data_IF_297940496966
#
_entry.id   IF_297940496966
#
_cell.length_a   1.000
_cell.length_b   1.000
_cell.length_c   1.000
_cell.angle_alpha   90.00
_cell.angle_beta   90.00
_cell.angle_gamma   90.00
#
_symmetry.space_group_name_H-M   'P 1'
#
loop_
_entity.id
_entity.type
_entity.pdbx_description
1 polymer ?
#
# COMPACT_ATOMS: atom_id res chain seq x y z
N UNK A 1 -14.55 30.57 -3.76
CA UNK A 1 -15.50 29.52 -4.35
C UNK A 1 -15.18 28.81 -5.03
N UNK A 2 -13.72 27.90 -4.95
CA UNK A 2 -13.17 27.07 -5.72
C UNK A 2 -14.17 25.92 -6.23
N UNK A 3 -14.31 25.83 -7.43
CA UNK A 3 -15.22 24.92 -7.82
C UNK A 3 -14.47 23.57 -7.74
N UNK A 4 -15.13 22.63 -7.69
CA UNK A 4 -14.88 21.23 -7.72
C UNK A 4 -14.08 20.96 -9.09
N UNK A 5 -13.08 20.28 -9.19
CA UNK A 5 -11.72 20.06 -10.12
C UNK A 5 -12.50 19.08 -10.94
N UNK A 6 -13.30 18.17 -10.46
CA UNK A 6 -14.72 17.61 -11.31
C UNK A 6 -14.98 18.32 -12.34
N UNK A 7 -15.57 19.24 -12.24
CA UNK A 7 -16.19 20.09 -13.05
C UNK A 7 -15.74 21.11 -13.82
N UNK A 8 -14.42 21.34 -13.36
CA UNK A 8 -13.54 21.53 -14.48
C UNK A 8 -12.83 20.94 -15.13
N UNK A 9 -12.62 19.49 -14.80
CA UNK A 9 -12.13 18.82 -15.88
C UNK A 9 -13.36 18.26 -16.55
N UNK A 10 -14.49 18.08 -16.14
CA UNK A 10 -16.02 18.06 -17.56
C UNK A 10 -16.00 19.17 -18.02
N UNK A 11 -15.55 20.29 -17.89
CA UNK A 11 -15.82 21.55 -18.90
C UNK A 11 -14.50 21.57 -20.00
N UNK A 12 -13.92 21.21 -19.24
CA UNK A 12 -12.33 21.15 -19.96
C UNK A 12 -12.54 20.19 -21.14
N UNK A 13 -12.78 19.03 -20.88
CA UNK A 13 -12.87 17.45 -21.59
C UNK A 13 -13.75 17.47 -22.57
N UNK A 14 -15.46 17.97 -22.21
CA UNK A 14 -16.32 17.94 -23.20
C UNK A 14 -16.31 19.40 -23.50
N UNK A 15 -15.57 20.21 -23.48
CA UNK A 15 -15.96 21.75 -23.94
C UNK A 15 -15.98 21.48 -25.59
N UNK A 16 -16.98 22.39 -26.35
CA UNK A 16 -16.67 22.34 -27.63
C UNK A 16 -15.00 22.23 -28.48
N UNK A 17 -14.33 23.29 -27.95
CA UNK A 17 -13.15 23.29 -28.16
C UNK A 17 -12.38 22.21 -28.47
N UNK A 18 -12.71 21.22 -27.98
CA UNK A 18 -12.12 20.29 -27.74
C UNK A 18 -12.25 19.12 -29.18
N UNK A 19 -13.56 19.50 -29.78
CA UNK A 19 -13.85 18.93 -31.03
C UNK A 19 -12.91 19.40 -32.29
N UNK A 20 -12.42 20.50 -32.09
CA UNK A 20 -11.26 21.40 -32.93
C UNK A 20 -9.62 21.21 -32.85
N UNK A 21 -9.27 20.20 -31.92
CA UNK A 21 -7.91 20.28 -31.72
C UNK A 21 -7.54 18.92 -32.39
N UNK A 22 -6.45 19.02 -32.47
CA UNK A 22 -5.28 17.95 -32.97
C UNK A 22 -6.27 16.56 -32.87
N UNK A 23 -6.53 15.54 -33.57
CA UNK A 23 -6.88 14.23 -33.58
C UNK A 23 -6.10 13.47 -32.69
N UNK A 24 -5.27 13.54 -32.13
CA UNK A 24 -4.04 13.04 -30.65
C UNK A 24 -4.80 13.83 -29.36
N UNK A 25 -5.15 14.73 -29.71
CA UNK A 25 -5.73 15.75 -28.50
C UNK A 25 -7.04 15.39 -28.27
N UNK A 26 -7.98 15.21 -28.89
CA UNK A 26 -9.41 14.82 -28.91
C UNK A 26 -9.96 13.54 -27.75
N UNK A 27 -10.88 13.79 -27.28
CA UNK A 27 -11.29 12.70 -26.27
C UNK A 27 -11.03 11.13 -26.80
N UNK A 28 -11.29 10.68 -27.71
CA UNK A 28 -10.90 9.16 -27.80
C UNK A 28 -9.72 9.18 -27.31
N UNK A 29 -8.38 9.60 -28.32
CA UNK A 29 -7.52 9.70 -28.23
C UNK A 29 -6.83 9.83 -26.46
N UNK A 30 -7.45 10.57 -25.89
CA UNK A 30 -6.90 10.64 -24.26
C UNK A 30 -7.42 9.68 -23.47
N UNK A 31 -8.67 9.25 -24.00
CA UNK A 31 -8.95 7.35 -23.00
C UNK A 31 -8.00 6.54 -23.79
N UNK A 32 -8.10 6.41 -24.68
CA UNK A 32 -6.87 5.35 -25.19
C UNK A 32 -5.24 5.40 -24.64
N UNK A 33 -4.73 6.56 -24.34
CA UNK A 33 -3.49 6.73 -23.45
C UNK A 33 -3.63 7.04 -22.36
N UNK A 34 -5.12 6.85 -21.81
CA UNK A 34 -5.54 6.84 -20.27
C UNK A 34 -5.23 5.56 -19.90
N UNK A 35 -5.94 4.45 -21.02
CA UNK A 35 -6.12 3.11 -20.44
C UNK A 35 -4.63 2.60 -20.81
N UNK A 36 -3.95 2.62 -21.85
CA UNK A 36 -2.40 1.98 -21.85
C UNK A 36 -1.60 2.12 -20.88
N UNK A 37 -1.66 4.29 -20.06
CA UNK A 37 -1.11 4.43 -19.23
C UNK A 37 -1.35 3.72 -17.92
N UNK A 38 -2.44 3.18 -17.67
CA UNK A 38 -3.05 2.14 -16.54
C UNK A 38 -2.58 1.32 -16.46
N UNK A 39 -2.69 0.01 -17.89
CA UNK A 39 -2.14 -1.16 -17.75
C UNK A 39 -0.59 -1.09 -17.82
N UNK A 40 0.32 0.45 -18.21
CA UNK A 40 1.73 -0.04 -17.93
C UNK A 40 2.45 0.06 -16.24
N UNK A 41 1.14 1.25 -15.43
CA UNK A 41 1.26 1.37 -14.46
C UNK A 41 0.96 0.03 -13.50
N UNK A 42 0.11 -1.14 -13.96
CA UNK A 42 -0.61 -1.71 -13.37
C UNK A 42 0.59 -3.11 -13.75
N UNK A 43 1.33 -3.33 -14.40
CA UNK A 43 2.00 -4.57 -14.58
C UNK A 43 3.58 -3.90 -14.20
N UNK A 44 3.52 -2.57 -13.96
CA UNK A 44 4.98 -2.01 -13.33
C UNK A 44 4.76 -2.59 -11.50
N UNK A 45 3.50 -2.38 -11.00
CA UNK A 45 3.64 -2.44 -10.20
C UNK A 45 3.28 -3.87 -9.54
N UNK A 46 2.28 -4.73 -10.42
CA UNK A 46 2.49 -5.93 -10.27
C UNK A 46 3.94 -7.04 -10.13
N UNK A 47 4.94 -6.56 -11.45
CA UNK A 47 6.01 -7.17 -10.85
C UNK A 47 6.55 -6.11 -9.30
N UNK A 48 6.96 -5.26 -9.28
CA UNK A 48 7.36 -4.50 -7.80
C UNK A 48 6.43 -5.50 -6.36
N UNK A 49 5.20 -6.33 -6.79
CA UNK A 49 4.74 -6.72 -5.88
C UNK A 49 4.98 -8.08 -5.62
N UNK A 50 5.21 -8.89 -6.80
CA UNK A 50 6.16 -9.94 -7.39
C UNK A 50 7.42 -10.55 -6.85
N UNK A 51 8.11 -9.18 -6.93
CA UNK A 51 10.11 -9.37 -6.08
C UNK A 51 9.63 -8.91 -4.49
N UNK A 52 8.61 -8.15 -4.10
CA UNK A 52 8.58 -8.27 -2.78
C UNK A 52 8.28 -9.47 -2.15
N UNK A 53 7.14 -10.10 -2.56
CA UNK A 53 7.01 -11.14 -2.15
C UNK A 53 7.85 -12.35 -2.09
N UNK A 54 8.77 -12.39 -3.28
CA UNK A 54 9.95 -13.29 -3.78
C UNK A 54 10.85 -13.08 -2.52
N UNK A 55 11.16 -11.59 -2.02
CA UNK A 55 12.01 -10.94 -0.95
C UNK A 55 11.69 -11.66 0.03
N UNK A 56 10.19 -11.18 0.31
CA UNK A 56 9.78 -12.05 1.98
C UNK A 56 9.75 -13.70 2.17
N UNK A 57 9.69 -14.29 0.99
CA UNK A 57 9.51 -15.94 1.06
C UNK A 57 11.23 -16.23 1.43
N UNK A 58 11.96 -15.64 0.51
CA UNK A 58 13.38 -15.87 0.82
C UNK A 58 13.60 -15.97 2.15
N UNK A 59 13.30 -14.31 2.87
CA UNK A 59 13.43 -14.10 3.56
C UNK A 59 13.22 -15.16 5.54
N UNK A 60 12.30 -15.46 4.68
CA UNK A 60 11.23 -16.37 5.78
C UNK A 60 11.57 -17.60 5.53
N UNK A 61 12.42 -18.42 4.91
CA UNK A 61 13.71 -19.29 4.39
C UNK A 61 14.15 -19.42 5.23
N UNK A 62 14.84 -18.54 4.61
CA UNK A 62 16.62 -18.45 5.77
C UNK A 62 16.30 -18.55 7.41
N UNK A 63 15.28 -17.57 7.65
CA UNK A 63 14.73 -18.00 8.72
C UNK A 63 14.44 -19.70 9.79
N UNK A 64 13.82 -20.20 8.75
CA UNK A 64 13.49 -21.27 8.90
C UNK A 64 14.84 -22.09 8.94
N UNK A 65 15.59 -22.04 8.13
CA UNK A 65 17.23 -22.71 8.08
C UNK A 65 17.86 -22.01 9.36
N UNK A 66 17.88 -21.37 9.83
CA UNK A 66 18.70 -20.90 10.92
C UNK A 66 18.20 -21.18 12.45
N UNK A 67 16.65 -21.88 12.08
CA UNK A 67 16.05 -23.07 13.06
C UNK A 67 15.82 -23.88 12.89
N UNK A 68 16.57 -24.94 12.17
CA UNK A 68 16.63 -26.32 11.95
C UNK A 68 15.35 -26.54 11.04
N UNK A 69 14.59 -25.85 10.44
CA UNK A 69 13.54 -26.08 9.31
C UNK A 69 12.34 -26.36 10.61
N UNK A 70 12.14 -25.98 11.62
CA UNK A 70 11.00 -25.63 12.91
C UNK A 70 9.99 -24.95 12.70
N UNK A 71 10.08 -23.69 12.01
CA UNK A 71 9.25 -22.32 11.59
C UNK A 71 8.08 -22.72 10.59
N UNK A 72 8.50 -23.73 9.43
CA UNK A 72 7.26 -23.42 8.16
C UNK A 72 7.38 -24.94 8.42
N UNK A 73 7.76 -26.11 9.34
CA UNK A 73 7.78 -27.38 9.17
C UNK A 73 6.22 -28.21 8.88
N UNK A 74 5.01 -27.59 9.67
CA UNK A 74 3.62 -27.44 8.66
C UNK A 74 3.11 -26.48 8.13
N UNK A 75 3.83 -25.69 7.46
CA UNK A 75 3.11 -24.89 6.03
C UNK A 75 3.42 -25.14 4.68
N UNK A 76 2.46 -25.56 4.14
CA UNK A 76 2.72 -25.56 2.46
C UNK A 76 2.70 -24.34 1.96
N UNK A 77 4.10 -24.97 0.53
CA UNK A 77 4.33 -23.78 0.02
C UNK A 77 3.08 -22.73 -1.06
N UNK A 78 2.17 -23.25 -1.02
CA UNK A 78 1.04 -21.90 -1.72
C UNK A 78 0.38 -21.23 -0.41
N UNK A 79 0.21 -22.01 0.87
CA UNK A 79 -0.31 -21.64 2.05
C UNK A 79 0.67 -19.75 2.16
N UNK A 80 2.52 -20.48 2.50
CA UNK A 80 2.49 -19.53 2.44
C UNK A 80 3.06 -18.04 1.67
N UNK A 81 2.93 -18.39 0.13
CA UNK A 81 2.70 -17.49 -1.19
C UNK A 81 1.84 -16.92 -0.66
N UNK A 82 0.56 -17.33 -0.75
CA UNK A 82 -0.92 -16.72 -0.11
C UNK A 82 -0.36 -15.66 1.05
N UNK A 83 -0.18 -15.87 2.02
CA UNK A 83 0.60 -15.89 3.03
C UNK A 83 1.11 -14.01 3.05
N UNK A 84 2.45 -14.49 2.43
CA UNK A 84 3.08 -13.06 1.85
C UNK A 84 2.61 -12.68 0.86
N UNK A 85 1.81 -12.95 -0.10
CA UNK A 85 0.78 -11.98 -1.05
C UNK A 85 -0.16 -11.01 -0.32
N UNK A 86 -0.80 -11.69 0.88
CA UNK A 86 -1.95 -11.41 1.55
C UNK A 86 -0.99 -9.83 2.42
N UNK A 87 0.41 -10.08 2.58
CA UNK A 87 0.93 -8.89 3.55
C UNK A 87 1.33 -7.80 2.58
N UNK A 88 1.78 -8.31 1.55
CA UNK A 88 2.59 -7.32 0.23
C UNK A 88 1.41 -6.68 -0.07
N UNK A 89 -0.10 -6.92 0.08
CA UNK A 89 -1.08 -6.11 -0.42
C UNK A 89 -1.61 -4.98 0.44
N UNK A 90 -1.81 -5.38 2.11
CA UNK A 90 -1.78 -4.98 2.67
C UNK A 90 -1.05 -3.66 3.19
N UNK A 91 0.34 -3.92 2.64
CA UNK A 91 1.22 -2.91 2.76
C UNK A 91 0.81 -2.18 1.75
N UNK A 92 0.68 -2.10 0.54
CA UNK A 92 0.27 -1.48 -0.94
C UNK A 92 -1.21 -0.70 -0.52
N UNK A 93 -2.41 -1.23 0.31
CA UNK A 93 -3.53 -0.83 0.44
C UNK A 93 -2.74 0.35 1.54
N UNK A 94 -2.51 0.27 2.69
CA UNK A 94 -2.13 1.23 3.30
C UNK A 94 -1.59 2.47 2.85
N UNK A 95 0.00 2.19 2.42
CA UNK A 95 0.59 3.16 1.92
C UNK A 95 0.01 4.35 1.00
N UNK A 96 -0.93 3.30 -0.19
CA UNK A 96 -2.11 4.21 -0.88
C UNK A 96 -3.09 5.03 -0.42
N UNK A 97 -3.42 4.55 1.02
CA UNK A 97 -4.70 5.14 1.87
C UNK A 97 -3.97 6.28 2.61
N UNK A 98 -2.61 5.89 2.82
CA UNK A 98 -1.77 6.90 3.96
C UNK A 98 -2.00 8.34 2.77
N UNK A 99 -1.06 8.20 1.60
CA UNK A 99 -0.94 9.06 0.84
C UNK A 99 -2.02 9.94 0.00
N UNK A 100 -3.13 9.14 -0.03
CA UNK A 100 -4.18 9.62 -0.33
C UNK A 100 -5.23 10.21 0.77
N UNK A 101 -4.67 10.35 2.26
CA UNK A 101 -5.48 11.19 3.02
C UNK A 101 -6.58 10.41 3.37
N UNK A 102 -6.76 9.05 3.81
CA UNK A 102 -8.05 8.27 3.96
C UNK A 102 -7.72 7.84 5.06
N UNK A 103 -6.58 7.63 5.51
CA UNK A 103 -6.33 7.62 7.42
C UNK A 103 -6.22 9.00 8.21
N UNK A 104 -5.80 8.77 9.13
CA UNK A 104 -5.36 10.27 10.12
C UNK A 104 -4.48 10.65 9.86
N UNK A 105 -3.59 10.74 8.70
CA UNK A 105 -2.18 11.48 8.26
C UNK A 105 -2.35 12.84 9.05
N UNK A 106 -1.57 13.30 9.94
CA UNK A 106 -1.76 14.64 10.30
C UNK A 106 -1.75 15.19 11.72
N UNK A 107 -2.49 13.86 12.63
CA UNK A 107 -2.76 13.39 13.62
C UNK A 107 -1.31 12.56 14.29
N UNK A 108 -0.58 13.66 15.45
CA UNK A 108 0.60 13.48 16.09
C UNK A 108 0.73 11.83 16.58
N UNK A 109 -0.89 11.45 17.13
CA UNK A 109 -0.77 10.71 17.60
C UNK A 109 -0.95 9.23 16.43
N UNK A 110 -1.77 9.64 15.39
CA UNK A 110 -1.66 8.63 14.39
C UNK A 110 -0.05 8.03 13.79
N UNK A 111 0.01 9.32 13.32
CA UNK A 111 1.50 9.49 12.47
C UNK A 111 3.02 9.03 13.64
N UNK A 112 2.97 9.33 15.03
CA UNK A 112 4.22 8.18 15.37
C UNK A 112 3.51 7.00 16.02
N UNK A 113 2.63 6.12 15.81
CA UNK A 113 2.28 4.91 16.46
C UNK A 113 1.71 4.14 15.24
N UNK A 114 0.64 4.97 14.27
CA UNK A 114 0.01 4.09 13.29
C UNK A 114 0.43 4.46 12.08
N UNK A 115 1.00 5.41 11.60
CA UNK A 115 1.33 5.24 10.32
C UNK A 115 2.22 4.56 9.56
N UNK A 116 2.62 3.89 8.56
CA UNK A 116 3.21 2.89 8.15
C UNK A 116 4.53 3.85 7.54
N UNK A 117 4.05 4.98 6.68
CA UNK A 117 5.03 5.39 6.21
C UNK A 117 6.13 5.75 7.01
N UNK A 118 5.70 6.50 8.17
CA UNK A 118 6.68 6.36 9.46
C UNK A 118 7.29 5.38 9.97
N UNK A 119 6.55 4.47 10.29
CA UNK A 119 7.44 2.83 10.71
C UNK A 119 8.59 2.67 8.87
N UNK A 120 8.54 2.59 8.10
CA UNK A 120 8.90 2.54 6.28
C UNK A 120 10.29 3.41 6.89
N UNK A 121 9.75 4.66 7.07
CA UNK A 121 11.12 6.18 7.29
C UNK A 121 12.08 5.86 8.37
N UNK A 122 11.70 5.24 9.67
CA UNK A 122 12.37 4.87 10.67
C UNK A 122 13.64 3.72 10.08
N UNK A 123 12.93 2.56 9.59
CA UNK A 123 13.53 1.02 9.53
C UNK A 123 14.84 1.77 8.02
N UNK A 124 14.66 2.10 7.86
CA UNK A 124 14.95 2.97 6.32
C UNK A 124 16.12 3.80 6.81
N UNK A 125 16.50 4.49 7.89
CA UNK A 125 17.48 5.12 8.77
C UNK A 125 18.47 4.14 9.80
N UNK A 126 17.70 3.15 9.53
CA UNK A 126 18.77 2.34 10.66
C UNK A 126 19.68 1.34 9.76
N UNK A 127 21.05 1.06 10.34
CA UNK A 127 21.88 0.17 10.06
C UNK A 127 21.27 -1.21 10.09
N UNK A 128 21.71 -2.03 9.21
CA UNK A 128 21.66 -3.79 8.50
C UNK A 128 21.87 -4.40 10.35
N UNK A 129 22.62 -3.90 10.77
CA UNK A 129 22.55 -4.68 12.46
C UNK A 129 21.96 -4.47 13.55
N UNK A 130 21.52 -2.99 13.68
CA UNK A 130 20.21 -2.91 14.07
C UNK A 130 19.08 -3.44 13.57
N UNK A 131 18.25 -3.22 12.10
CA UNK A 131 17.17 -4.16 11.70
C UNK A 131 17.31 -5.19 11.91
N UNK A 132 18.73 -5.82 12.23
CA UNK A 132 18.41 -7.58 12.31
C UNK A 132 17.64 -7.76 13.97
N UNK A 133 17.94 -6.31 15.01
CA UNK A 133 16.98 -6.31 16.54
C UNK A 133 15.97 -5.79 16.47
N UNK A 134 15.50 -5.26 15.02
CA UNK A 134 13.98 -4.32 15.45
C UNK A 134 12.87 -5.79 15.17
N UNK A 135 13.07 -5.68 16.69
CA UNK A 135 11.81 -7.14 16.69
C UNK A 135 10.24 -6.42 16.84
N UNK A 136 10.52 -5.63 17.30
CA UNK A 136 9.32 -4.79 17.52
C UNK A 136 8.65 -3.85 15.91
N UNK A 137 9.29 -3.78 14.82
CA UNK A 137 8.63 -3.47 13.54
C UNK A 137 7.39 -4.73 13.21
N UNK A 138 7.51 -6.01 13.39
CA UNK A 138 6.68 -6.85 13.01
C UNK A 138 5.71 -6.59 14.27
N UNK A 139 5.52 -6.62 15.09
CA UNK A 139 4.81 -6.52 16.26
C UNK A 139 4.22 -4.78 15.72
N UNK A 140 4.55 -4.02 15.64
CA UNK A 140 3.75 -2.57 15.16
C UNK A 140 2.90 -2.49 13.66
N UNK A 141 4.05 -3.44 13.08
CA UNK A 141 2.89 -3.35 11.21
C UNK A 141 1.40 -4.32 11.93
N UNK A 142 1.79 -5.63 12.82
CA UNK A 142 0.55 -6.25 13.22
C UNK A 142 -0.09 -5.16 13.84
N UNK A 143 -0.10 -4.62 15.00
CA UNK A 143 -0.90 -3.65 15.50
C UNK A 143 -1.56 -2.42 14.63
N UNK A 144 -1.09 -2.27 13.45
CA UNK A 144 -1.77 -1.46 12.11
C UNK A 144 -2.52 -1.97 11.03
N UNK A 145 -2.25 -3.19 11.13
CA UNK A 145 -3.40 -4.33 10.67
C UNK A 145 -4.85 -4.34 11.22
N UNK A 146 -4.19 -4.41 12.86
CA UNK A 146 -5.87 -4.62 13.61
C UNK A 146 -6.38 -3.28 13.83
N UNK A 147 -5.67 -1.98 13.93
CA UNK A 147 -6.31 -0.97 13.82
C UNK A 147 -7.26 -0.94 12.77
N UNK A 148 -6.41 -0.99 11.49
CA UNK A 148 -7.51 -0.72 10.38
C UNK A 148 -8.27 -1.73 10.31
N UNK A 149 -8.21 -3.21 10.02
CA UNK A 149 -9.29 -4.16 10.25
C UNK A 149 -10.69 -3.23 11.55
N UNK A 150 -10.23 -3.69 12.36
CA UNK A 150 -11.10 -2.98 13.95
C UNK A 150 -11.67 -2.07 14.27
N UNK A 151 -10.85 -0.91 13.87
CA UNK A 151 -11.02 0.55 13.88
C UNK A 151 -10.05 0.84 15.30
N UNK A 152 -10.21 2.19 15.74
CA UNK A 152 -9.36 2.21 16.95
C UNK A 152 -10.72 3.70 17.45
N UNK A 153 -10.93 3.10 18.92
CA UNK A 153 -11.97 4.09 19.65
C UNK A 153 -11.33 4.35 20.84
N UNK A 154 -10.74 5.54 20.66
CA UNK A 154 -10.19 5.63 21.98
C UNK A 154 -10.52 7.39 22.29
N UNK A 155 -10.23 8.21 23.42
CA UNK A 155 -11.19 9.69 23.43
C UNK A 155 -10.01 10.40 22.59
N UNK A 156 -9.13 10.37 22.60
CA UNK A 156 -8.42 11.24 21.20
C UNK A 156 -7.98 10.61 20.10
N UNK A 157 -7.92 9.18 19.60
CA UNK A 157 -8.11 8.73 18.23
C UNK A 157 -9.07 8.01 18.45
N UNK A 158 -9.69 7.88 16.62
CA UNK A 158 -10.54 7.32 15.94
C UNK A 158 -10.52 7.14 14.94
N UNK A 159 -10.56 5.69 14.70
CA UNK A 159 -10.05 5.59 13.31
C UNK A 159 -11.01 4.78 12.99
N UNK A 160 -12.04 4.91 12.19
CA UNK A 160 -13.55 4.15 11.83
C UNK A 160 -12.55 2.12 11.11
N UNK A 161 -13.63 1.48 11.44
CA UNK A 161 -13.12 0.24 10.87
C UNK A 161 -12.87 -0.27 9.35
N UNK A 162 -12.03 -0.13 8.79
CA UNK A 162 -12.04 -0.24 7.63
C UNK A 162 -11.96 -1.70 6.86
N UNK A 163 -12.05 -2.55 7.80
CA UNK A 163 -12.26 -4.20 7.60
C UNK A 163 -12.92 -4.53 6.46
N UNK A 164 -12.68 -5.93 6.02
CA UNK A 164 -12.51 -6.49 4.74
C UNK A 164 -11.97 -7.56 4.49
N UNK A 165 -12.07 -8.14 3.26
CA UNK A 165 -11.19 -9.28 3.25
C UNK A 165 -10.08 -9.90 2.77
N UNK A 166 -9.62 -8.24 3.34
CA UNK A 166 -7.83 -8.07 3.06
C UNK A 166 -7.35 -7.79 4.22
N UNK A 167 -8.03 -7.59 5.57
CA UNK A 167 -7.34 -7.61 6.76
C UNK A 167 -7.81 -8.60 7.79
#
# INVERSE_FOLDING_TARGET
SQEPITLQAFVHLLGIRRFFVDESEQLPALFDRSLKFQDEVTDALGEQVRRAVEVLIQTLDKADQDRNRELLHDVKEPELYEAALTVMMRLVFLLSAEERGLLLMGDERYDANYALSTLRMQLRKESEEILERRWDAWSRLLAIFRAVFGGIEHENLRLPALGGSLF
#
